data_IF_400289376700
#
_entry.id   IF_400289376700
#
_cell.length_a   1.000
_cell.length_b   1.000
_cell.length_c   1.000
_cell.angle_alpha   90.00
_cell.angle_beta   90.00
_cell.angle_gamma   90.00
#
_symmetry.space_group_name_H-M   'P 1'
#
loop_
_entity.id
_entity.type
_entity.pdbx_description
1 polymer ?
#
# COMPACT_ATOMS: atom_id res chain seq x y z
N UNK A 1 -20.96 -6.84 2.40
CA UNK A 1 -19.81 -6.69 2.17
C UNK A 1 -18.66 -6.10 3.30
N UNK A 2 -18.66 -6.72 4.05
CA UNK A 2 -17.96 -6.42 5.66
C UNK A 2 -16.24 -5.80 4.76
N UNK A 3 -16.25 -4.51 4.84
CA UNK A 3 -15.15 -4.10 4.43
C UNK A 3 -14.04 -4.30 5.99
N UNK A 4 -13.33 -5.68 6.14
CA UNK A 4 -12.13 -5.06 7.46
C UNK A 4 -11.73 -4.05 7.62
N UNK A 5 -11.13 -3.91 8.67
CA UNK A 5 -10.77 -2.57 8.57
C UNK A 5 -8.83 -2.39 8.10
N UNK A 6 -8.63 -4.02 7.93
CA UNK A 6 -7.28 -3.96 6.96
C UNK A 6 -7.71 -3.69 5.91
N UNK A 7 -8.32 -3.91 4.86
CA UNK A 7 -7.72 -3.11 3.42
C UNK A 7 -8.39 -2.11 3.15
N UNK A 8 -8.12 -0.99 4.31
CA UNK A 8 -8.35 0.65 3.97
C UNK A 8 -7.44 0.67 3.30
N UNK A 9 -6.27 0.66 2.71
CA UNK A 9 -4.96 1.35 1.76
C UNK A 9 -5.62 0.97 0.81
N UNK A 10 -6.49 -0.22 0.54
CA UNK A 10 -6.59 0.26 -1.42
C UNK A 10 -7.35 1.04 -1.66
N UNK A 11 -6.74 1.42 -2.92
CA UNK A 11 -6.88 2.72 -3.59
C UNK A 11 -6.40 3.86 -3.24
N UNK A 12 -6.01 3.97 -2.17
CA UNK A 12 -4.75 4.78 -1.28
C UNK A 12 -3.67 5.42 -1.73
N UNK A 13 -3.00 6.67 -1.54
CA UNK A 13 -1.99 7.30 -1.59
C UNK A 13 -0.98 6.83 -1.17
N UNK A 14 0.16 6.30 -1.12
CA UNK A 14 1.22 6.15 -0.37
C UNK A 14 2.45 6.37 -1.09
N UNK A 15 3.80 6.83 -0.22
CA UNK A 15 5.05 7.17 -0.31
C UNK A 15 5.73 5.36 0.22
N UNK A 16 6.54 5.46 -1.20
CA UNK A 16 7.02 4.29 -1.05
C UNK A 16 8.84 4.67 -0.60
N UNK A 17 9.77 3.86 0.00
CA UNK A 17 11.29 4.15 0.21
C UNK A 17 11.94 4.22 -1.22
N UNK A 18 12.83 5.27 -1.42
CA UNK A 18 13.61 5.13 -2.59
C UNK A 18 12.57 5.70 -3.71
N UNK A 19 11.21 5.95 -3.25
CA UNK A 19 10.23 6.47 -4.61
C UNK A 19 10.64 7.51 -4.96
N UNK A 20 10.82 8.07 -6.01
CA UNK A 20 10.14 9.79 -6.06
C UNK A 20 8.70 10.56 -5.78
N UNK A 21 7.76 9.28 -6.78
CA UNK A 21 6.51 9.69 -6.32
C UNK A 21 5.82 8.85 -5.57
N UNK A 22 4.39 9.36 -5.43
CA UNK A 22 3.82 8.34 -4.90
C UNK A 22 2.82 7.60 -5.75
N UNK A 23 2.98 6.53 -5.00
CA UNK A 23 2.14 5.35 -5.71
C UNK A 23 0.79 4.88 -5.46
N UNK A 24 -0.21 3.95 -5.65
CA UNK A 24 -1.36 3.89 -5.18
C UNK A 24 -1.54 2.74 -4.88
N UNK A 25 -1.91 2.11 -3.87
CA UNK A 25 -2.30 0.29 -3.52
C UNK A 25 -3.26 -0.38 -4.75
N UNK A 26 -3.04 -0.76 -5.18
CA UNK A 26 -4.17 -2.07 -5.93
C UNK A 26 -5.08 -2.96 -5.27
N UNK A 27 -3.78 -3.92 -4.71
CA UNK A 27 -4.37 -4.92 -4.04
C UNK A 27 -3.67 -5.40 -2.57
N UNK A 28 -4.12 -5.85 -1.75
CA UNK A 28 -3.21 -6.50 -0.68
C UNK A 28 -3.86 -8.07 -0.66
N UNK A 29 -2.47 -8.84 -0.90
CA UNK A 29 -2.86 -10.28 -0.50
C UNK A 29 -2.48 -10.78 0.76
N UNK A 30 -3.35 -10.80 1.48
CA UNK A 30 -3.20 -11.28 3.28
C UNK A 30 -2.72 -13.05 2.88
N UNK A 31 -3.05 -13.76 2.00
CA UNK A 31 -2.41 -15.28 2.20
C UNK A 31 -1.09 -15.21 1.79
N UNK A 32 -0.52 -14.49 0.85
CA UNK A 32 1.01 -14.02 0.40
C UNK A 32 1.55 -13.50 1.48
N UNK A 33 0.73 -12.46 2.09
CA UNK A 33 1.80 -11.84 2.76
C UNK A 33 2.27 -10.21 2.25
N UNK A 34 1.52 -10.14 0.64
CA UNK A 34 2.06 -9.06 0.02
C UNK A 34 1.19 -7.99 -0.29
N UNK A 35 1.60 -6.72 -0.69
CA UNK A 35 0.68 -5.33 -0.90
C UNK A 35 1.37 -5.25 -2.52
N UNK A 36 0.40 -4.82 -3.39
CA UNK A 36 0.74 -4.76 -4.59
C UNK A 36 0.46 -2.70 -4.77
N UNK A 37 1.34 -2.12 -5.22
CA UNK A 37 1.63 -0.32 -5.30
C UNK A 37 1.75 0.18 -7.25
N UNK A 38 0.81 0.27 -7.56
CA UNK A 38 1.31 1.15 -8.80
C UNK A 38 1.95 2.21 -8.62
N UNK A 39 2.65 2.64 -9.63
CA UNK A 39 3.11 4.06 -9.64
C UNK A 39 2.90 4.37 -11.49
N UNK A 40 3.54 5.54 -11.52
CA UNK A 40 3.51 6.34 -12.73
C UNK A 40 4.05 5.24 -13.79
N UNK A 41 3.43 5.48 -15.16
CA UNK A 41 3.56 4.54 -16.73
C UNK A 41 3.44 2.72 -15.94
N UNK A 42 1.92 2.87 -15.47
CA UNK A 42 1.48 1.59 -15.11
C UNK A 42 3.33 0.56 -14.57
N UNK A 43 3.73 0.89 -13.58
CA UNK A 43 5.03 0.34 -13.34
C UNK A 43 4.22 -0.50 -11.83
N UNK A 44 3.81 -1.58 -11.55
CA UNK A 44 3.23 -1.92 -10.70
C UNK A 44 4.19 -2.99 -9.87
N UNK A 45 4.72 -2.48 -8.61
CA UNK A 45 5.67 -3.29 -7.44
C UNK A 45 5.21 -4.07 -6.45
N UNK A 46 5.56 -5.03 -5.60
CA UNK A 46 5.14 -5.77 -4.84
C UNK A 46 6.04 -5.63 -3.64
N UNK A 47 5.46 -5.30 -2.54
CA UNK A 47 5.71 -5.16 -1.63
C UNK A 47 5.90 -6.11 0.06
N UNK A 48 6.44 -7.28 0.78
CA UNK A 48 6.32 -7.62 2.14
C UNK A 48 4.88 -6.51 3.07
N UNK A 49 3.69 -7.50 3.14
CA UNK A 49 2.66 -6.84 3.87
C UNK A 49 2.63 -8.28 5.08
N UNK A 50 2.33 -7.31 6.76
CA UNK A 50 2.64 -5.96 6.65
C UNK A 50 3.50 -5.43 6.84
N UNK A 51 4.84 -6.07 6.64
CA UNK A 51 6.10 -5.69 7.18
C UNK A 51 6.65 -3.94 6.50
N UNK A 52 6.32 -3.81 5.23
CA UNK A 52 6.33 -2.89 4.61
C UNK A 52 5.75 -1.48 5.00
N UNK A 53 4.95 -1.62 5.82
CA UNK A 53 4.01 -0.51 6.86
C UNK A 53 4.45 -0.86 8.06
N UNK A 54 5.14 -1.31 9.18
CA UNK A 54 5.95 -1.61 10.31
C UNK A 54 6.89 -1.00 10.02
N UNK A 55 7.93 -1.20 8.97
CA UNK A 55 9.00 -0.32 8.58
C UNK A 55 9.15 0.25 7.83
N UNK A 56 7.58 1.40 7.93
CA UNK A 56 7.77 2.68 7.15
C UNK A 56 8.20 2.47 5.76
N UNK A 57 8.74 1.23 5.11
CA UNK A 57 8.72 1.20 3.90
C UNK A 57 7.90 1.81 2.83
N UNK A 58 6.67 1.34 3.50
CA UNK A 58 4.91 2.08 2.79
C UNK A 58 4.61 2.83 3.79
N UNK A 59 4.29 3.94 3.90
CA UNK A 59 3.80 5.06 4.39
C UNK A 59 2.69 5.92 3.19
N UNK A 60 1.22 5.60 4.06
CA UNK A 60 -0.03 5.83 3.97
C UNK A 60 0.10 7.53 3.55
N UNK A 61 -0.52 8.09 2.92
CA UNK A 61 -0.54 9.16 2.50
C UNK A 61 -1.92 10.42 3.35
N UNK A 62 -2.92 9.39 3.43
CA UNK A 62 -4.24 9.07 4.09
C UNK A 62 -4.00 9.33 5.17
N UNK A 63 -4.71 10.41 6.42
CA UNK A 63 -4.56 10.61 7.54
C UNK A 63 -5.79 10.04 7.79
N UNK A 64 -6.07 8.53 8.58
CA UNK A 64 -6.71 8.09 9.41
C UNK A 64 -7.51 8.93 9.85
N UNK A 65 -9.24 9.02 9.14
CA UNK A 65 -10.13 9.35 10.04
C UNK A 65 -10.56 8.78 11.15
N UNK A 66 -9.89 9.56 12.51
CA UNK A 66 -10.12 9.09 13.95
C UNK A 66 -12.09 8.95 13.99
#
# INVERSE_FOLDING_TARGET
MAWSNETYLIGEKVKVENERDAGVVTRIDLKRGLIYVIFKRMREEMYPYPEALEKNIIIPLIQKKQ
#
